data_IF_586143315242
#
_entry.id   IF_586143315242
#
_cell.length_a   1.000
_cell.length_b   1.000
_cell.length_c   1.000
_cell.angle_alpha   90.00
_cell.angle_beta   90.00
_cell.angle_gamma   90.00
#
_symmetry.space_group_name_H-M   'P 1'
#
loop_
_entity.id
_entity.type
_entity.pdbx_description
1 polymer ?
#
# COMPACT_ATOMS: atom_id res chain seq x y z
N UNK A 1 7.90 5.06 2.14
CA UNK A 1 6.68 3.98 2.25
C UNK A 1 5.60 4.39 3.58
N UNK A 2 6.60 4.51 4.55
CA UNK A 2 6.38 5.22 5.83
C UNK A 2 5.08 6.30 6.24
N UNK A 3 5.54 7.25 4.83
CA UNK A 3 4.75 8.37 5.55
C UNK A 3 3.50 8.04 4.81
N UNK A 4 3.57 6.89 3.60
CA UNK A 4 2.08 6.88 3.37
C UNK A 4 1.29 5.98 4.00
N UNK A 5 1.75 4.70 4.48
CA UNK A 5 1.63 4.01 5.47
C UNK A 5 0.89 4.88 7.09
N UNK A 6 1.68 5.61 7.30
CA UNK A 6 1.02 6.26 8.31
C UNK A 6 -0.15 7.37 7.78
N UNK A 7 -0.32 7.64 7.01
CA UNK A 7 -1.19 8.54 6.34
C UNK A 7 -2.45 7.59 5.80
N UNK A 8 -2.56 6.02 5.89
CA UNK A 8 -3.10 5.14 5.68
C UNK A 8 -3.60 4.69 7.19
N UNK A 9 -2.75 4.37 8.18
CA UNK A 9 -3.31 4.46 9.15
C UNK A 9 -4.04 5.34 10.29
N UNK A 10 -3.59 6.86 9.95
CA UNK A 10 -4.63 8.21 10.06
C UNK A 10 -6.16 7.83 9.61
N UNK A 11 -6.35 7.71 8.33
CA UNK A 11 -7.77 6.98 7.01
C UNK A 11 -8.33 5.60 8.13
N UNK A 12 -7.45 4.78 8.55
CA UNK A 12 -7.84 4.08 9.35
C UNK A 12 -8.17 2.88 8.14
N UNK A 13 -7.23 2.94 7.55
CA UNK A 13 -7.16 1.62 6.57
C UNK A 13 -5.79 1.47 6.60
N UNK A 14 -5.09 0.77 7.26
CA UNK A 14 -4.19 -0.29 7.89
C UNK A 14 -4.45 -1.69 8.09
N UNK A 15 -6.34 -2.25 7.58
CA UNK A 15 -6.37 -3.20 7.64
C UNK A 15 -5.43 -3.96 6.18
N UNK A 16 -5.72 -5.63 6.67
CA UNK A 16 -4.84 -6.09 5.73
C UNK A 16 -5.40 -6.01 4.08
N UNK A 17 -6.85 -5.95 3.97
CA UNK A 17 -7.18 -5.67 2.42
C UNK A 17 -6.65 -4.00 2.00
N UNK A 18 -6.78 -3.20 2.86
CA UNK A 18 -6.54 -2.09 2.34
C UNK A 18 -4.91 -1.52 1.77
N UNK A 19 -3.84 -2.69 2.66
CA UNK A 19 -2.55 -3.25 2.53
C UNK A 19 -2.17 -4.05 1.22
N UNK A 20 -2.91 -5.03 1.01
CA UNK A 20 -2.90 -6.06 0.31
C UNK A 20 -3.12 -5.24 -1.63
N UNK A 21 -4.48 -4.75 -0.95
CA UNK A 21 -4.67 -3.61 -2.49
C UNK A 21 -3.64 -2.57 -3.00
N UNK A 22 -3.04 -2.04 -2.22
CA UNK A 22 -1.67 -1.17 -2.12
C UNK A 22 -0.64 -1.46 -2.81
N UNK A 23 -0.38 -3.47 -2.42
CA UNK A 23 0.96 -3.90 -3.13
C UNK A 23 0.64 -3.99 -4.67
N UNK A 24 -0.86 -4.54 -4.78
CA UNK A 24 -1.36 -4.72 -5.78
C UNK A 24 -1.08 -3.47 -7.10
N UNK A 25 -1.49 -2.45 -6.61
CA UNK A 25 -1.46 -0.84 -7.25
C UNK A 25 -0.76 -0.88 -7.71
N UNK A 26 0.59 -1.05 -6.81
CA UNK A 26 1.90 -0.69 -7.11
C UNK A 26 2.63 -1.83 -8.09
N UNK A 27 2.03 -2.60 -8.69
CA UNK A 27 2.62 -3.81 -9.70
C UNK A 27 3.90 -4.29 -9.40
N UNK A 28 3.88 -3.82 -8.22
CA UNK A 28 5.03 -4.87 -7.36
C UNK A 28 5.09 -6.68 -7.89
N UNK A 29 3.63 -6.85 -7.63
CA UNK A 29 2.93 -8.61 -7.66
C UNK A 29 2.30 -7.94 -9.10
N UNK A 30 2.91 -9.28 -10.23
CA UNK A 30 2.08 -9.34 -11.52
C UNK A 30 0.44 -9.71 -10.94
N UNK A 31 -0.21 -9.02 -11.06
CA UNK A 31 -1.64 -8.75 -10.06
C UNK A 31 -2.20 -10.15 -10.06
N UNK A 32 -1.95 -11.31 -10.05
CA UNK A 32 -2.03 -12.64 -10.24
C UNK A 32 -2.76 -13.14 -8.59
N UNK A 33 -3.70 -13.71 -8.97
CA UNK A 33 -4.57 -13.89 -7.62
C UNK A 33 -4.19 -14.95 -6.91
N UNK A 34 -2.81 -15.41 -7.20
CA UNK A 34 -1.59 -16.49 -6.01
C UNK A 34 -1.01 -15.29 -5.29
N UNK A 35 -1.00 -13.99 -5.93
CA UNK A 35 -0.02 -13.19 -5.20
C UNK A 35 -0.69 -12.56 -3.98
N UNK A 36 -2.04 -12.15 -4.45
CA UNK A 36 -2.93 -12.06 -3.38
C UNK A 36 -3.21 -13.04 -2.47
N UNK A 37 -3.43 -13.70 -2.10
CA UNK A 37 -3.56 -14.90 -0.99
C UNK A 37 -2.57 -14.96 -0.72
N UNK A 38 -1.37 -15.42 -1.55
CA UNK A 38 0.03 -14.81 -0.39
C UNK A 38 0.02 -14.21 0.70
N UNK A 39 -0.38 -12.90 -0.09
CA UNK A 39 0.07 -11.10 0.48
C UNK A 39 -1.08 -11.21 1.75
N UNK A 40 -2.37 -11.85 1.69
CA UNK A 40 -3.11 -12.23 2.82
C UNK A 40 -2.35 -13.28 3.93
N UNK A 41 -2.28 -14.05 3.22
CA UNK A 41 -1.39 -14.86 4.15
C UNK A 41 -0.07 -14.97 4.78
N UNK A 42 0.38 -14.00 4.42
CA UNK A 42 1.67 -13.49 5.15
C UNK A 42 1.25 -12.22 6.75
N UNK A 43 -0.25 -12.03 6.42
CA UNK A 43 -1.04 -11.23 7.28
C UNK A 43 -1.58 -11.92 7.96
N UNK A 44 -1.85 -13.10 8.20
CA UNK A 44 -2.76 -13.89 9.14
C UNK A 44 -1.91 -14.28 10.47
N UNK A 45 -0.62 -14.05 10.16
CA UNK A 45 -0.04 -13.80 11.68
C UNK A 45 -0.02 -12.44 12.16
N UNK A 46 -0.17 -11.41 11.81
CA UNK A 46 -0.72 -9.91 12.64
C UNK A 46 -1.57 -10.49 13.91
N UNK A 47 -1.79 -9.79 14.72
CA UNK A 47 -2.30 -9.31 16.22
C UNK A 47 -3.94 -8.99 15.86
N UNK A 48 -3.78 -7.94 14.90
CA UNK A 48 -5.35 -7.46 14.33
C UNK A 48 -5.37 -7.53 12.94
N UNK A 49 -6.34 -8.18 12.00
CA UNK A 49 -6.28 -8.02 11.03
C UNK A 49 -6.92 -6.37 10.24
N UNK A 50 -7.22 -5.33 11.23
CA UNK A 50 -8.11 -3.76 10.80
C UNK A 50 -6.90 -2.88 11.34
N UNK A 51 -5.77 -3.65 12.23
CA UNK A 51 -5.06 -2.75 12.79
C UNK A 51 -3.53 -3.55 12.53
N UNK A 52 -3.30 -3.56 11.27
CA UNK A 52 -1.94 -3.62 10.78
C UNK A 52 -0.76 -2.82 11.68
N UNK A 53 0.18 -3.26 12.08
CA UNK A 53 1.50 -2.31 12.53
C UNK A 53 2.68 -1.94 11.55
N UNK A 54 3.18 -0.77 11.56
CA UNK A 54 4.43 -0.71 9.58
C UNK A 54 5.05 -2.10 9.93
N UNK A 55 5.44 -1.82 11.27
CA UNK A 55 6.71 -3.33 11.24
C UNK A 55 6.21 -4.62 10.48
N UNK A 56 5.17 -5.08 10.99
CA UNK A 56 4.65 -6.01 9.97
C UNK A 56 4.05 -5.76 8.80
N UNK A 57 3.75 -4.46 8.05
CA UNK A 57 3.88 -4.07 6.82
C UNK A 57 5.29 -4.14 6.07
N UNK A 58 6.06 -3.84 6.85
CA UNK A 58 7.61 -3.75 6.45
C UNK A 58 8.02 -5.15 6.32
N UNK A 59 7.96 -6.18 7.01
CA UNK A 59 8.32 -7.74 7.17
C UNK A 59 7.48 -8.26 5.94
N UNK A 60 6.07 -8.25 5.47
CA UNK A 60 5.35 -8.30 4.56
C UNK A 60 6.08 -7.85 2.80
N UNK A 61 6.45 -6.99 3.05
CA UNK A 61 7.69 -6.18 1.61
C UNK A 61 8.49 -6.81 1.68
N UNK A 62 9.39 -7.23 2.31
CA UNK A 62 10.52 -8.01 2.57
C UNK A 62 10.56 -9.25 2.12
N UNK A 63 9.68 -9.62 2.47
CA UNK A 63 8.73 -11.39 2.02
C UNK A 63 8.82 -11.46 0.74
N UNK A 64 8.22 -10.09 0.28
CA UNK A 64 7.64 -9.88 -1.52
C UNK A 64 9.13 -9.58 -2.08
N UNK A 65 9.73 -8.95 -1.57
CA UNK A 65 11.25 -8.51 -2.23
C UNK A 65 11.84 -9.55 -2.11
N UNK A 66 12.24 -10.45 -1.71
CA UNK A 66 12.96 -11.86 -1.01
C UNK A 66 12.55 -12.99 -2.46
N UNK A 67 10.55 -13.03 -2.19
CA UNK A 67 10.34 -13.76 -3.52
C UNK A 67 10.58 -13.84 -4.77
N UNK A 68 10.67 -12.61 -4.98
CA UNK A 68 10.64 -11.50 -6.58
C UNK A 68 12.11 -11.27 -6.88
N UNK A 69 13.42 -11.70 -6.27
CA UNK A 69 14.78 -11.85 -6.00
C UNK A 69 15.13 -10.04 -5.91
N UNK A 70 14.28 -9.42 -5.42
CA UNK A 70 14.17 -7.78 -5.90
C UNK A 70 14.72 -7.39 -4.09
N UNK A 71 15.30 -6.13 -4.43
CA UNK A 71 15.59 -5.47 -2.95
C UNK A 71 14.62 -4.55 -2.21
N UNK A 72 14.79 -5.11 -0.71
CA UNK A 72 13.35 -4.18 0.24
C UNK A 72 13.18 -3.00 -0.67
N UNK A 73 14.53 -2.07 -0.55
CA UNK A 73 14.02 -0.55 -0.91
C UNK A 73 13.53 -0.41 -2.43
N UNK A 74 13.91 -1.31 -3.52
CA UNK A 74 13.52 -0.66 -4.97
C UNK A 74 11.88 -1.17 -5.06
N UNK A 75 11.36 -2.19 -4.10
CA UNK A 75 9.88 -2.60 -3.78
C UNK A 75 9.20 -1.30 -2.94
N UNK A 76 9.94 -0.50 -1.97
CA UNK A 76 9.30 0.02 -1.47
C UNK A 76 8.97 1.82 -1.91
N UNK A 77 9.87 1.85 -2.70
CA UNK A 77 10.66 2.98 -3.46
C UNK A 77 8.88 2.85 -4.40
N UNK A 78 8.85 1.71 -5.22
CA UNK A 78 7.99 1.26 -5.81
C UNK A 78 6.34 1.72 -5.26
N UNK A 79 6.43 1.10 -4.22
CA UNK A 79 5.24 1.28 -3.19
C UNK A 79 5.03 2.62 -3.21
N UNK A 80 5.89 3.42 -3.59
CA UNK A 80 5.86 5.18 -2.89
C UNK A 80 5.21 5.67 -3.91
N UNK A 81 6.25 5.22 -4.84
CA UNK A 81 5.81 6.02 -6.28
C UNK A 81 4.57 5.72 -7.00
N UNK A 82 4.20 4.70 -7.14
CA UNK A 82 2.80 4.32 -6.98
C UNK A 82 1.68 4.82 -6.31
N UNK A 83 1.93 4.47 -4.84
CA UNK A 83 0.49 4.56 -3.72
C UNK A 83 -0.18 3.95 -3.77
N UNK A 84 -1.24 4.19 -2.94
CA UNK A 84 -2.57 3.21 -2.92
C UNK A 84 -3.63 4.18 -3.81
N UNK A 85 -4.07 3.59 -4.62
CA UNK A 85 -5.61 3.98 -5.70
C UNK A 85 -6.15 4.96 -4.79
N UNK A 86 -6.86 4.59 -3.45
CA UNK A 86 -7.53 5.62 -2.57
C UNK A 86 -6.77 6.95 -2.55
N UNK A 87 -5.57 6.74 -1.83
CA UNK A 87 -4.84 8.14 -2.50
C UNK A 87 -4.94 9.17 -3.22
N UNK A 88 -4.22 8.44 -4.83
CA UNK A 88 -4.63 9.06 -5.51
C UNK A 88 -6.08 9.78 -6.24
N UNK A 89 -7.21 9.14 -5.93
CA UNK A 89 -8.28 9.48 -6.16
C UNK A 89 -8.34 10.48 -5.08
N UNK A 90 -8.26 10.94 -3.62
CA UNK A 90 -8.33 11.63 -2.93
C UNK A 90 -7.40 13.24 -3.46
N UNK A 91 -6.07 12.61 -3.16
CA UNK A 91 -5.27 14.15 -3.93
C UNK A 91 -6.21 14.51 -5.41
N UNK A 92 -6.36 13.37 -6.31
CA UNK A 92 -6.99 14.16 -7.74
C UNK A 92 -7.99 15.12 -7.42
N UNK A 93 -9.25 14.32 -6.83
CA UNK A 93 -10.19 15.42 -6.53
C UNK A 93 -10.26 16.55 -5.01
N UNK A 94 -8.83 16.71 -4.50
CA UNK A 94 -8.53 17.67 -3.64
C UNK A 94 -8.05 18.76 -5.08
N UNK A 95 -6.94 18.22 -5.82
CA UNK A 95 -6.16 19.10 -6.46
C UNK A 95 -7.37 19.46 -7.96
N UNK A 96 -8.35 18.86 -8.19
CA UNK A 96 -9.38 19.73 -9.35
C UNK A 96 -10.63 20.23 -8.62
N UNK A 97 -10.63 19.78 -7.21
CA UNK A 97 -11.28 20.77 -6.27
C UNK A 97 -10.74 22.49 -6.60
N UNK A 98 -9.62 22.43 -5.84
CA UNK A 98 -9.10 23.37 -6.05
C UNK A 98 -8.39 23.99 -6.92
N UNK A 99 -8.45 23.65 -8.18
CA UNK A 99 -8.17 24.09 -9.64
C UNK A 99 -9.39 24.82 -9.75
N UNK A 100 -10.53 24.41 -9.60
CA UNK A 100 -11.96 24.83 -9.88
C UNK A 100 -12.08 26.62 -9.10
N UNK A 101 -11.91 26.26 -7.85
CA UNK A 101 -11.55 26.85 -6.72
C UNK A 101 -10.88 28.51 -7.38
N UNK A 102 -9.63 27.87 -7.97
CA UNK A 102 -8.50 28.95 -8.67
C UNK A 102 -9.08 29.89 -9.47
N UNK A 103 -9.59 29.01 -10.54
CA UNK A 103 -10.17 29.68 -11.61
C UNK A 103 -11.16 30.28 -11.78
N UNK A 104 -11.24 31.46 -10.59
CA UNK A 104 -12.44 32.97 -10.47
C UNK A 104 -11.82 34.12 -10.56
#
# INVERSE_FOLDING_TARGET
MDDIFKNMQKQGKNDVDSLVQWIKDSKIVDGSKELEEKARSLFRGAEDENDISLEKFKEVIEKFAVEQKRNFEEVAQQLEKEGPTVVKAVIAGVSAFKDVMKGK
#
